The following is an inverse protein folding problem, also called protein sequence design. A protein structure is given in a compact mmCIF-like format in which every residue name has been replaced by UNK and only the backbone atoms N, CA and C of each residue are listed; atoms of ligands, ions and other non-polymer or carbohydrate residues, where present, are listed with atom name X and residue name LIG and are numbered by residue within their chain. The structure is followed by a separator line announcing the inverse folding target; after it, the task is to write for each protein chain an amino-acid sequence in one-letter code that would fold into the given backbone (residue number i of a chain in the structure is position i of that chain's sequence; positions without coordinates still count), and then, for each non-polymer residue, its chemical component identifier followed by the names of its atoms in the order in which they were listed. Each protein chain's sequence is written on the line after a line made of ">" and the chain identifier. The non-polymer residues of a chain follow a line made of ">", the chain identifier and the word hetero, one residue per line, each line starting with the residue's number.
data_IF_535220275281
#
_entry.id   IF_535220275281
#
_cell.length_a   1.000
_cell.length_b   1.000
_cell.length_c   1.000
_cell.angle_alpha   90.00
_cell.angle_beta   90.00
_cell.angle_gamma   90.00
#
_symmetry.space_group_name_H-M   'P 1'
#
loop_
_entity.id
_entity.type
_entity.pdbx_description
1 polymer ?
#
# COMPACT_ATOMS: atom_id res chain seq x y z
N UNK A 1 20.04 7.12 6.46
CA UNK A 1 18.37 6.22 6.63
C UNK A 1 19.19 4.91 6.54
N UNK A 2 19.11 3.91 6.99
CA UNK A 2 18.81 2.34 7.14
C UNK A 2 18.08 1.98 6.05
N UNK A 3 17.91 0.86 4.96
CA UNK A 3 17.17 0.47 4.05
C UNK A 3 17.65 -1.89 4.32
N UNK A 4 15.98 -1.69 4.07
CA UNK A 4 16.17 -3.35 4.03
C UNK A 4 16.95 -4.12 3.11
N UNK A 5 17.28 -5.21 3.36
CA UNK A 5 18.58 -6.14 2.56
C UNK A 5 17.59 -6.50 1.84
N UNK A 6 17.57 -6.16 0.73
CA UNK A 6 16.71 -6.62 -0.34
C UNK A 6 16.38 -5.66 -2.08
N UNK A 7 17.40 -6.15 -3.16
CA UNK A 7 17.28 -5.46 -4.40
C UNK A 7 16.49 -4.80 -5.09
N UNK A 8 15.79 -3.98 -4.60
CA UNK A 8 14.96 -3.65 -5.15
C UNK A 8 15.47 -3.07 -6.92
N UNK A 9 16.29 -2.75 -6.66
CA UNK A 9 16.65 -2.23 -8.51
C UNK A 9 16.31 -3.34 -9.36
N UNK A 10 16.54 -5.08 -9.17
CA UNK A 10 17.02 -5.72 -9.73
C UNK A 10 15.56 -6.48 -10.08
N UNK A 11 14.60 -5.81 -9.32
CA UNK A 11 12.77 -6.28 -9.68
C UNK A 11 12.09 -4.89 -10.66
N UNK A 12 12.56 -4.61 -10.76
CA UNK A 12 12.28 -3.13 -11.48
C UNK A 12 11.46 -3.77 -12.77
N UNK A 13 12.67 -4.49 -13.73
CA UNK A 13 11.59 -4.96 -14.68
C UNK A 13 10.62 -6.16 -15.05
N UNK A 14 10.70 -6.81 -13.67
CA UNK A 14 9.74 -8.32 -13.50
C UNK A 14 8.64 -7.43 -12.74
N UNK A 15 8.44 -6.19 -12.38
CA UNK A 15 6.99 -5.67 -12.12
C UNK A 15 6.14 -4.77 -12.72
N UNK A 16 7.05 -3.88 -13.17
CA UNK A 16 6.45 -2.83 -14.26
C UNK A 16 5.68 -3.20 -15.32
N UNK A 17 5.67 -4.02 -15.86
CA UNK A 17 4.89 -4.83 -17.36
C UNK A 17 4.05 -5.72 -16.62
N UNK A 18 2.81 -5.24 -15.75
CA UNK A 18 1.64 -6.30 -15.58
C UNK A 18 1.02 -6.63 -16.90
N UNK A 19 -0.17 -7.73 -17.00
CA UNK A 19 -0.97 -7.96 -17.50
C UNK A 19 -2.05 -7.35 -17.81
N UNK A 20 -2.08 -6.61 -18.80
CA UNK A 20 -3.10 -5.84 -19.36
C UNK A 20 -4.11 -5.65 -18.55
N UNK A 21 -5.08 -7.46 -18.50
CA UNK A 21 -6.41 -7.64 -17.80
C UNK A 21 -6.27 -6.85 -16.53
N UNK A 22 -4.77 -6.99 -15.47
CA UNK A 22 -4.28 -6.79 -14.12
C UNK A 22 -4.85 -5.42 -13.94
N UNK A 23 -4.10 -4.75 -14.44
CA UNK A 23 -3.94 -3.13 -15.07
C UNK A 23 -5.32 -2.75 -15.46
N UNK A 24 -6.14 -2.85 -15.77
CA UNK A 24 -7.51 -2.37 -16.54
C UNK A 24 -8.54 -2.74 -15.74
N UNK A 25 -8.34 -3.96 -15.13
CA UNK A 25 -9.14 -4.20 -14.13
C UNK A 25 -8.80 -3.05 -12.51
N UNK A 26 -7.47 -2.58 -12.34
CA UNK A 26 -7.57 -2.11 -11.27
C UNK A 26 -7.64 -0.34 -11.54
N UNK A 27 -7.41 0.12 -13.17
CA UNK A 27 -7.94 0.77 -13.23
C UNK A 27 -9.89 1.28 -13.00
N UNK A 28 -9.98 0.18 -13.53
CA UNK A 28 -11.68 0.45 -12.85
C UNK A 28 -12.21 0.37 -12.13
N UNK A 29 -11.62 -0.84 -10.97
CA UNK A 29 -12.14 -0.45 -9.66
C UNK A 29 -11.71 1.11 -8.81
N UNK A 30 -10.33 1.23 -9.54
CA UNK A 30 -9.99 2.71 -8.72
C UNK A 30 -10.64 4.30 -9.39
N UNK A 31 -11.32 4.23 -10.46
CA UNK A 31 -11.89 5.01 -11.21
C UNK A 31 -13.51 5.01 -10.32
N UNK A 32 -14.37 3.49 -9.93
CA UNK A 32 -15.43 3.64 -9.32
C UNK A 32 -15.75 3.88 -7.98
N UNK A 33 -14.07 3.81 -7.25
CA UNK A 33 -13.77 4.31 -5.71
C UNK A 33 -13.57 5.91 -5.91
N UNK A 34 -12.81 6.06 -7.04
CA UNK A 34 -12.89 7.89 -7.28
C UNK A 34 -14.66 8.54 -7.34
N UNK A 35 -14.93 7.90 -7.87
CA UNK A 35 -16.92 8.11 -7.65
C UNK A 35 -17.37 8.03 -6.91
N UNK A 36 -17.24 6.85 -6.48
CA UNK A 36 -17.45 6.94 -4.81
C UNK A 36 -17.28 8.20 -3.78
N UNK A 37 -15.84 8.22 -3.79
CA UNK A 37 -15.56 9.33 -2.85
C UNK A 37 -15.57 10.58 -2.94
N UNK A 38 -16.22 10.72 -4.30
CA UNK A 38 -15.85 12.23 -4.98
C UNK A 38 -17.61 12.92 -4.14
N UNK A 39 -18.29 11.92 -3.82
CA UNK A 39 -19.16 12.57 -3.31
C UNK A 39 -19.02 12.95 -1.67
N UNK A 40 -18.26 12.29 -1.68
CA UNK A 40 -18.02 12.52 0.55
C UNK A 40 -16.67 13.14 0.74
N UNK A 41 -17.05 14.98 0.66
CA UNK A 41 -16.20 15.52 1.45
C UNK A 41 -15.20 15.27 2.51
N UNK A 42 -15.74 14.67 4.05
CA UNK A 42 -15.17 13.90 4.61
C UNK A 42 -13.99 13.18 4.61
N UNK A 43 -13.65 12.64 3.15
CA UNK A 43 -12.71 11.49 3.12
C UNK A 43 -11.70 12.30 2.34
N UNK A 44 -11.22 13.49 2.36
CA UNK A 44 -10.28 14.77 1.59
C UNK A 44 -9.81 15.01 2.38
N UNK A 45 -8.22 13.88 2.68
CA UNK A 45 -7.28 14.65 3.51
C UNK A 45 -6.77 16.01 2.84
N UNK A 46 -6.42 17.04 3.83
CA UNK A 46 -5.66 18.36 3.43
C UNK A 46 -4.04 17.80 2.36
N UNK A 47 -4.18 19.19 1.64
CA UNK A 47 -2.80 18.65 1.07
C UNK A 47 -1.21 19.48 1.49
N UNK A 48 -1.48 19.54 2.82
CA UNK A 48 -0.45 20.01 3.69
C UNK A 48 -0.47 18.59 4.47
N UNK A 49 -0.75 17.23 4.77
CA UNK A 49 -0.66 16.07 5.33
C UNK A 49 0.16 15.21 4.78
N UNK A 50 1.21 14.76 5.97
CA UNK A 50 2.03 13.76 5.16
C UNK A 50 2.12 12.99 6.26
N UNK A 51 1.79 12.69 7.62
CA UNK A 51 2.33 12.04 8.61
C UNK A 51 2.25 10.27 8.40
N UNK A 52 1.34 10.33 7.68
CA UNK A 52 0.66 8.40 7.33
C UNK A 52 1.79 8.32 6.73
N UNK A 53 2.97 9.01 5.67
CA UNK A 53 3.90 8.48 5.11
C UNK A 53 4.85 7.97 5.59
N UNK A 54 5.22 8.55 7.14
CA UNK A 54 6.06 8.17 8.16
C UNK A 54 5.96 6.73 8.81
N UNK A 55 5.12 5.78 8.32
CA UNK A 55 4.44 5.02 9.31
C UNK A 55 4.02 3.45 8.10
N UNK A 56 4.63 3.24 7.65
CA UNK A 56 4.43 1.84 6.50
C UNK A 56 2.28 1.93 6.30
N UNK A 57 2.01 3.12 5.25
CA UNK A 57 1.56 2.96 4.59
C UNK A 57 0.78 1.67 4.26
N UNK A 58 -0.30 1.04 4.67
CA UNK A 58 -1.04 -0.23 3.78
C UNK A 58 -1.52 0.33 2.45
N UNK A 59 -1.55 -0.95 1.84
CA UNK A 59 -2.67 -0.38 0.26
C UNK A 59 -3.25 -1.89 -0.19
N UNK A 60 -4.12 -2.04 -0.76
CA UNK A 60 -4.49 -3.45 -1.44
C UNK A 60 -3.26 -3.64 -2.63
N UNK A 61 -3.71 -4.71 -2.71
CA UNK A 61 -2.88 -5.68 -4.52
C UNK A 61 -3.43 -4.66 -5.34
N UNK A 62 -5.04 -4.08 -5.57
CA UNK A 62 -5.36 -3.37 -6.89
C UNK A 62 -4.61 -1.94 -6.85
N UNK A 63 -4.58 -1.09 -5.71
CA UNK A 63 -4.18 -0.09 -5.75
C UNK A 63 -2.29 0.06 -5.76
N UNK A 64 -1.65 -1.34 -5.12
CA UNK A 64 -0.12 -1.56 -5.63
C UNK A 64 -0.18 -1.60 -7.40
N UNK A 65 -1.33 -2.44 -8.12
CA UNK A 65 -0.96 -2.38 -9.70
C UNK A 65 -1.54 -0.85 -10.19
N UNK A 66 -2.32 -0.25 -9.91
CA UNK A 66 -2.82 1.00 -9.75
C UNK A 66 -1.59 1.66 -10.26
N UNK A 67 -0.84 2.07 -9.06
CA UNK A 67 0.09 2.50 -9.00
C UNK A 67 1.40 2.39 -9.78
N UNK A 68 1.92 1.09 -9.85
CA UNK A 68 2.42 0.72 -11.05
C UNK A 68 2.14 1.06 -12.30
N UNK A 69 1.23 0.84 -12.75
CA UNK A 69 0.46 1.78 -14.33
C UNK A 69 1.26 2.85 -14.30
N UNK A 70 0.54 4.04 -12.62
CA UNK A 70 1.06 5.38 -12.83
C UNK A 70 2.20 5.30 -12.98
N UNK A 71 3.22 5.20 -12.25
CA UNK A 71 4.80 5.11 -12.52
C UNK A 71 5.38 4.87 -13.93
N UNK A 72 4.55 3.59 -14.30
CA UNK A 72 4.70 3.72 -15.73
C UNK A 72 4.80 4.97 -16.86
N UNK A 73 3.67 5.07 -16.79
CA UNK A 73 3.21 6.69 -17.81
C UNK A 73 3.77 7.86 -17.39
N UNK A 74 4.15 8.18 -16.07
CA UNK A 74 4.16 8.63 -15.44
C UNK A 74 6.41 9.68 -15.68
N UNK A 75 7.12 8.22 -15.30
CA UNK A 75 8.11 8.24 -14.78
C UNK A 75 9.14 8.09 -16.40
N UNK A 76 10.14 8.12 -16.42
CA UNK A 76 11.29 7.43 -17.60
C UNK A 76 12.10 6.45 -16.58
N UNK A 77 12.76 5.80 -17.28
CA UNK A 77 13.60 4.53 -17.05
C UNK A 77 14.64 4.65 -15.83
N UNK A 78 15.30 6.57 -16.03
CA UNK A 78 16.25 6.66 -14.95
C UNK A 78 15.15 7.22 -13.69
N UNK A 79 14.64 7.51 -13.99
CA UNK A 79 13.94 8.17 -12.36
C UNK A 79 13.19 6.95 -12.07
N UNK A 80 12.63 6.20 -12.59
CA UNK A 80 12.09 4.53 -12.08
C UNK A 80 13.05 4.13 -11.27
N UNK A 81 14.13 3.86 -11.95
CA UNK A 81 15.58 3.56 -11.46
C UNK A 81 15.92 4.00 -10.46
N UNK A 82 15.97 5.52 -9.98
CA UNK A 82 16.29 6.32 -8.94
C UNK A 82 15.58 6.00 -7.68
N UNK A 83 13.49 6.22 -8.33
CA UNK A 83 12.99 5.64 -6.92
C UNK A 83 13.37 4.04 -6.49
N UNK A 84 13.06 2.91 -7.16
CA UNK A 84 13.57 1.76 -6.76
C UNK A 84 14.77 1.17 -5.94
N UNK A 85 16.14 2.42 -6.47
CA UNK A 85 17.47 1.98 -5.83
C UNK A 85 17.60 2.77 -4.69
N UNK A 86 16.89 4.01 -4.47
CA UNK A 86 16.95 4.87 -3.47
C UNK A 86 16.01 5.19 -2.54
N UNK A 87 14.59 5.39 -3.00
CA UNK A 87 13.49 4.83 -2.05
C UNK A 87 13.01 3.71 -1.50
N UNK A 88 12.41 2.75 -2.61
CA UNK A 88 12.16 1.36 -1.82
C UNK A 88 12.84 1.07 -0.71
N UNK A 89 12.34 0.44 0.46
CA UNK A 89 13.10 -0.43 1.65
C UNK A 89 13.76 0.56 2.65
N UNK A 90 13.16 1.97 2.72
CA UNK A 90 14.21 2.67 3.04
C UNK A 90 13.54 2.77 4.80
N UNK A 91 14.08 2.69 5.64
CA UNK A 91 13.57 2.42 6.92
C UNK A 91 13.92 3.78 7.80
N UNK A 92 12.85 4.39 8.88
CA UNK A 92 12.69 5.23 9.50
C UNK A 92 13.77 4.86 11.44
N UNK A 93 13.75 5.83 11.88
CA UNK A 93 14.62 5.56 13.30
C UNK A 93 14.23 4.47 13.87
N UNK A 94 12.55 3.95 13.94
CA UNK A 94 11.64 3.11 14.87
C UNK A 94 11.63 1.66 14.06
N UNK A 95 12.17 1.65 12.45
CA UNK A 95 12.42 0.74 12.44
C UNK A 95 11.31 0.58 11.03
N UNK A 96 10.20 1.65 10.56
CA UNK A 96 9.47 1.73 9.79
C UNK A 96 9.87 1.84 8.50
N UNK A 97 8.69 1.43 7.65
CA UNK A 97 9.13 1.91 6.28
C UNK A 97 8.57 3.04 5.97
N UNK A 98 9.30 3.80 4.95
CA UNK A 98 9.11 5.34 4.58
C UNK A 98 8.88 4.84 3.56
N UNK A 99 7.55 5.70 3.11
CA UNK A 99 6.45 5.80 2.06
C UNK A 99 7.47 6.42 1.01
N UNK A 100 7.91 5.55 -0.41
CA UNK A 100 8.65 6.00 -1.49
C UNK A 100 8.50 7.19 -2.35
N UNK A 101 7.27 7.22 -2.25
CA UNK A 101 6.56 8.50 -2.99
C UNK A 101 6.36 9.84 -2.10
N UNK A 102 7.09 9.99 -0.78
CA UNK A 102 7.07 10.97 -0.02
C UNK A 102 8.23 12.22 -0.62
N UNK A 103 7.42 13.39 -0.48
CA UNK A 103 8.77 14.64 -1.42
C UNK A 103 8.80 15.86 -0.21
N UNK A 104 9.55 15.31 0.87
CA UNK A 104 9.78 16.24 1.61
C UNK A 104 10.09 18.07 1.05
N UNK A 105 10.60 17.99 -0.15
CA UNK A 105 11.28 19.42 -0.80
C UNK A 105 9.39 20.31 -1.40
N UNK A 106 8.77 19.51 -1.42
CA UNK A 106 7.02 20.04 -1.85
C UNK A 106 6.69 20.74 -0.52
N UNK A 107 6.26 21.87 -0.43
CA UNK A 107 5.02 22.98 0.17
C UNK A 107 4.13 22.58 0.25
N UNK A 108 3.34 21.83 -0.52
CA UNK A 108 2.21 21.36 -0.35
C UNK A 108 2.20 19.42 -1.51
N UNK A 109 1.33 19.14 -1.28
CA UNK A 109 1.08 17.99 -1.69
C UNK A 109 2.43 17.19 -1.98
N UNK A 110 2.82 16.49 -0.68
CA UNK A 110 4.15 16.22 -0.37
C UNK A 110 4.45 14.54 -0.70
N UNK A 111 2.89 14.20 -2.16
CA UNK A 111 3.31 13.47 -2.41
C UNK A 111 3.40 12.64 -4.01
N UNK A 112 4.49 12.04 -4.52
CA UNK A 112 4.97 12.12 -6.09
C UNK A 112 3.56 11.61 -6.28
N UNK A 113 2.81 10.93 -6.04
CA UNK A 113 1.63 10.77 -6.79
C UNK A 113 0.39 10.75 -6.01
N UNK A 114 0.19 12.47 -5.44
CA UNK A 114 -0.84 12.57 -4.50
C UNK A 114 -2.20 12.64 -5.23
N UNK A 115 -2.59 12.62 -6.53
CA UNK A 115 -3.88 12.39 -6.65
C UNK A 115 -4.45 10.66 -6.54
N UNK A 116 -3.02 9.83 -6.92
CA UNK A 116 -3.60 8.85 -6.97
C UNK A 116 -3.21 7.79 -5.89
N UNK A 117 -2.95 8.47 -4.79
CA UNK A 117 -2.81 8.09 -3.44
C UNK A 117 -3.85 6.87 -3.35
N UNK A 118 -3.11 5.48 -2.32
CA UNK A 118 -4.08 4.50 -1.94
C UNK A 118 -5.13 5.37 -1.17
N UNK A 119 -6.34 4.43 -1.16
CA UNK A 119 -7.79 5.02 -0.35
C UNK A 119 -7.26 5.69 0.91
N UNK A 120 -6.43 4.36 2.01
CA UNK A 120 -6.09 4.99 3.04
C UNK A 120 -5.70 5.69 3.71
N UNK A 121 -4.99 6.66 2.24
CA UNK A 121 -4.32 8.16 2.52
C UNK A 121 -5.05 8.75 2.34
N UNK A 122 -6.31 8.90 1.81
CA UNK A 122 -7.64 9.57 1.39
C UNK A 122 -8.18 9.74 2.21
N UNK A 123 -8.80 8.89 3.21
CA UNK A 123 -9.87 8.24 4.50
C UNK A 123 -8.95 9.76 5.11
N UNK A 124 -9.53 10.45 5.52
CA UNK A 124 -8.99 11.52 6.72
C UNK A 124 -10.23 11.23 8.05
N UNK A 125 -9.84 11.36 8.97
CA UNK A 125 -10.83 10.40 10.23
C UNK A 125 -10.76 8.88 10.40
N UNK A 126 -10.06 8.17 9.87
CA UNK A 126 -9.88 6.43 10.72
C UNK A 126 -8.20 6.71 11.11
N UNK A 127 -8.31 6.12 12.63
CA UNK A 127 -7.03 5.60 13.26
C UNK A 127 -5.59 5.10 12.53
N UNK A 128 -5.97 5.04 11.27
CA UNK A 128 -5.35 4.16 10.42
C UNK A 128 -4.56 4.89 9.40
N UNK A 129 -5.27 6.53 9.60
CA UNK A 129 -4.19 8.02 8.70
C UNK A 129 -4.21 9.00 9.68
N UNK A 130 -2.40 9.15 10.89
CA UNK A 130 -2.83 10.25 11.35
C UNK A 130 -2.46 11.84 10.61
N UNK A 131 -2.55 12.18 11.58
CA UNK A 131 -2.66 13.93 10.69
C UNK A 131 -2.41 14.80 11.61
N UNK A 132 -1.73 15.67 11.87
CA UNK A 132 -1.80 16.52 13.19
C UNK A 132 -2.51 17.76 12.62
N UNK A 133 -3.22 18.10 11.66
CA UNK A 133 -4.19 18.99 11.72
C UNK A 133 -5.74 18.32 12.50
N UNK A 134 -5.85 19.56 13.32
CA UNK A 134 -7.11 19.29 14.17
C UNK A 134 -8.48 19.58 12.80
N UNK A 135 -9.00 18.85 12.73
CA UNK A 135 -10.67 18.94 11.82
C UNK A 135 -11.90 18.49 12.38
N UNK A 136 -13.04 19.19 12.93
CA UNK A 136 -14.06 18.65 13.16
C UNK A 136 -14.55 17.97 11.93
N UNK A 137 -15.06 16.64 12.61
CA UNK A 137 -15.83 15.65 11.87
C UNK A 137 -17.60 15.89 11.83
N UNK A 138 -18.02 16.31 10.07
CA UNK A 138 -18.85 15.67 10.11
C UNK A 138 -19.11 14.29 9.96
N UNK A 139 -20.37 13.48 10.52
CA UNK A 139 -20.71 12.55 10.67
C UNK A 139 -19.98 11.36 8.81
N UNK A 140 -19.64 10.57 9.38
CA UNK A 140 -18.48 9.36 8.17
C UNK A 140 -19.97 8.54 7.83
N UNK A 141 -20.50 8.47 6.53
CA UNK A 141 -20.97 7.73 6.26
C UNK A 141 -20.24 6.65 6.44
N UNK A 142 -20.50 4.93 6.79
CA UNK A 142 -19.48 3.98 6.37
C UNK A 142 -19.94 3.08 5.71
N UNK A 143 -21.14 3.18 4.92
CA UNK A 143 -21.54 2.51 3.80
C UNK A 143 -20.77 2.60 2.42
N UNK A 144 -20.32 4.15 2.13
CA UNK A 144 -19.82 4.71 1.16
C UNK A 144 -18.35 4.27 1.17
N UNK A 145 -17.62 4.25 2.29
CA UNK A 145 -16.45 3.65 2.96
C UNK A 145 -16.33 2.05 2.36
N UNK A 146 -17.13 1.46 3.01
CA UNK A 146 -17.10 0.01 2.91
C UNK A 146 -17.40 -0.56 1.58
N UNK A 147 -18.40 0.43 0.87
CA UNK A 147 -18.54 -0.03 -0.26
C UNK A 147 -17.18 0.07 -1.23
N UNK A 148 -16.27 1.24 -1.28
CA UNK A 148 -15.15 1.52 -1.92
C UNK A 148 -14.05 0.58 -1.28
N UNK A 149 -13.52 0.26 -0.06
CA UNK A 149 -13.33 -0.81 0.23
C UNK A 149 -13.36 -2.18 -0.15
N UNK A 150 -14.42 -2.38 -0.54
CA UNK A 150 -14.78 -3.63 -1.42
C UNK A 150 -14.61 -4.09 -2.44
N UNK A 151 -13.85 -3.16 -2.95
CA UNK A 151 -14.11 -2.75 -4.45
C UNK A 151 -12.50 -3.39 -4.30
N UNK A 152 -11.68 -3.05 -3.69
CA UNK A 152 -10.48 -3.40 -3.67
C UNK A 152 -9.74 -4.36 -3.03
N UNK A 153 -10.41 -5.38 -2.32
CA UNK A 153 -10.33 -6.76 -1.64
C UNK A 153 -11.08 -7.57 -2.10
N UNK A 154 -12.03 -7.52 -2.43
CA UNK A 154 -12.71 -8.75 -2.94
C UNK A 154 -13.27 -8.34 -3.99
N UNK A 155 -13.43 -9.50 -4.81
CA UNK A 155 -14.20 -9.81 -5.92
C UNK A 155 -15.90 -9.92 -5.80
N UNK A 156 -16.79 -9.92 -7.36
CA UNK A 156 -18.02 -10.06 -6.62
C UNK A 156 -18.71 -11.01 -6.21
N UNK A 157 -17.88 -12.43 -6.26
CA UNK A 157 -18.24 -13.74 -6.00
C UNK A 157 -17.57 -13.89 -4.10
N UNK A 158 -17.55 -12.74 -3.67
CA UNK A 158 -17.06 -12.85 -2.59
C UNK A 158 -15.61 -13.41 -1.82
N UNK A 159 -14.83 -13.73 -3.32
CA UNK A 159 -13.51 -14.29 -2.95
C UNK A 159 -12.35 -12.89 -2.76
N UNK A 160 -11.78 -13.01 -1.53
CA UNK A 160 -11.00 -11.83 -1.75
C UNK A 160 -9.53 -11.70 -2.58
N UNK A 161 -8.95 -10.64 -2.70
CA UNK A 161 -7.91 -10.31 -3.75
C UNK A 161 -6.04 -10.24 -2.78
N UNK A 162 -5.74 -10.89 -2.90
CA UNK A 162 -4.42 -11.28 -2.80
C UNK A 162 -3.41 -11.82 -3.48
N UNK A 163 -2.12 -11.82 -3.01
CA UNK A 163 -1.15 -12.23 -3.63
C UNK A 163 -0.70 -13.51 -2.89
N UNK A 164 -0.64 -14.86 -3.54
CA UNK A 164 -0.09 -16.23 -2.74
C UNK A 164 1.29 -16.38 -2.37
N UNK A 165 1.59 -16.59 -1.21
CA UNK A 165 2.79 -16.56 -0.72
C UNK A 165 2.60 -18.16 -0.03
N UNK A 166 3.92 -18.61 0.19
CA UNK A 166 4.02 -20.11 0.75
C UNK A 166 3.01 -20.59 1.92
N UNK A 167 3.00 -22.03 2.16
CA UNK A 167 1.92 -23.16 3.03
C UNK A 167 0.86 -21.96 3.06
N UNK A 168 0.38 -21.54 2.16
CA UNK A 168 -1.57 -21.28 2.22
C UNK A 168 -1.52 -20.02 2.61
N UNK A 169 -0.54 -19.37 2.91
CA UNK A 169 -0.99 -18.13 3.19
C UNK A 169 -1.10 -16.76 1.68
N UNK A 170 -1.49 -15.38 2.18
CA UNK A 170 -1.71 -14.56 1.26
C UNK A 170 -1.16 -13.57 1.63
N UNK A 171 -0.99 -12.57 0.77
CA UNK A 171 -0.58 -10.96 1.04
C UNK A 171 -1.79 -10.16 1.02
N UNK A 172 -2.26 -9.54 1.71
CA UNK A 172 -3.82 -8.66 1.74
C UNK A 172 -3.48 -7.17 1.57
N UNK A 173 -2.90 -6.97 2.53
CA UNK A 173 -2.49 -5.54 2.55
C UNK A 173 -1.16 -4.96 3.26
N UNK A 174 -0.37 -4.49 2.34
CA UNK A 174 1.30 -4.16 2.50
C UNK A 174 1.96 -2.95 2.14
N UNK A 175 2.71 -2.26 2.63
CA UNK A 175 3.27 -1.34 2.25
C UNK A 175 4.04 -1.69 1.05
N UNK A 176 3.41 -0.37 0.09
CA UNK A 176 4.79 -0.39 -1.59
C UNK A 176 5.71 -1.49 -1.95
N UNK A 177 6.73 -1.51 -0.20
CA UNK A 177 8.43 -1.73 -0.73
C UNK A 177 7.95 -3.40 -0.31
N UNK A 178 6.73 -3.54 0.21
CA UNK A 178 6.62 -5.17 0.54
C UNK A 178 5.75 -5.61 -0.45
N UNK A 179 4.81 -4.72 -1.35
CA UNK A 179 4.37 -5.60 -1.99
C UNK A 179 5.20 -5.82 -3.57
N UNK A 180 6.09 -4.59 -3.90
CA UNK A 180 7.15 -4.64 -4.65
C UNK A 180 7.88 -6.03 -4.67
N UNK A 181 8.68 -6.75 -3.17
CA UNK A 181 9.31 -7.52 -3.01
C UNK A 181 8.52 -8.90 -3.45
N UNK A 182 7.27 -8.88 -2.63
CA UNK A 182 6.57 -10.04 -2.53
C UNK A 182 6.24 -10.44 -4.18
N UNK A 183 5.25 -9.79 -5.25
CA UNK A 183 5.00 -9.43 -6.57
C UNK A 183 6.39 -10.10 -7.82
N UNK A 184 7.78 -9.61 -6.99
CA UNK A 184 8.90 -9.95 -7.82
C UNK A 184 8.62 -11.60 -8.06
N UNK A 185 8.07 -12.28 -7.06
CA UNK A 185 8.43 -13.51 -6.83
C UNK A 185 9.37 -13.94 -6.03
N UNK A 186 10.04 -13.11 -5.70
CA UNK A 186 10.62 -13.70 -4.27
C UNK A 186 10.76 -13.85 -2.85
N UNK A 187 9.80 -14.61 -2.68
CA UNK A 187 8.80 -14.74 -1.68
C UNK A 187 9.55 -15.35 -0.12
N UNK A 188 10.67 -16.92 -0.48
CA UNK A 188 11.70 -16.48 0.46
C UNK A 188 12.19 -15.40 1.08
N UNK A 189 12.83 -14.33 0.24
CA UNK A 189 13.46 -12.73 0.80
C UNK A 189 12.49 -12.48 1.54
N UNK A 190 11.10 -12.39 1.15
CA UNK A 190 9.61 -11.43 2.01
C UNK A 190 9.58 -12.24 3.08
N UNK A 191 10.05 -13.68 3.37
CA UNK A 191 9.97 -14.23 4.32
C UNK A 191 10.97 -13.94 5.57
N UNK A 192 12.08 -13.57 4.94
CA UNK A 192 13.46 -13.20 5.53
C UNK A 192 13.24 -12.11 6.17
N UNK A 193 12.79 -10.96 5.60
CA UNK A 193 12.44 -9.60 5.96
C UNK A 193 11.29 -9.64 6.97
N UNK A 194 10.43 -10.28 6.97
CA UNK A 194 9.43 -11.17 7.75
C UNK A 194 9.75 -11.77 8.93
N UNK A 195 10.39 -12.44 8.86
CA UNK A 195 12.00 -13.06 10.16
C UNK A 195 12.47 -12.07 10.77
N UNK A 196 12.95 -10.62 10.26
CA UNK A 196 13.88 -10.05 10.54
C UNK A 196 13.15 -8.91 11.23
N UNK A 197 12.51 -8.06 10.69
CA UNK A 197 11.87 -6.64 10.81
C UNK A 197 10.24 -7.13 11.38
N UNK A 198 9.69 -8.17 11.63
CA UNK A 198 8.10 -8.25 11.18
C UNK A 198 7.55 -8.13 10.19
N UNK A 199 6.16 -8.33 9.81
CA UNK A 199 5.90 -7.90 8.19
C UNK A 199 5.31 -6.68 8.18
N UNK A 200 6.62 -5.58 8.81
CA UNK A 200 6.34 -4.16 8.12
C UNK A 200 5.16 -3.49 8.54
N UNK A 201 3.83 -4.20 9.44
CA UNK A 201 2.36 -4.21 9.52
C UNK A 201 1.78 -4.37 8.29
N UNK A 202 2.20 -5.48 6.81
CA UNK A 202 1.73 -5.76 6.50
C UNK A 202 0.49 -7.11 7.04
N UNK A 203 -0.42 -6.77 6.48
CA UNK A 203 -1.48 -8.28 6.80
C UNK A 203 -1.84 -9.30 5.58
N UNK A 204 -1.58 -10.39 6.39
CA UNK A 204 -1.06 -11.85 5.83
C UNK A 204 -2.42 -12.69 6.32
N UNK A 205 -3.62 -13.19 5.51
CA UNK A 205 -4.51 -14.46 5.35
C UNK A 205 -3.62 -15.46 5.47
N UNK A 206 -4.28 -16.11 6.39
CA UNK A 206 -4.38 -17.81 6.19
C UNK A 206 -5.19 -17.93 5.74
N UNK A 207 -5.11 -18.79 4.46
CA UNK A 207 -6.23 -18.73 3.93
C UNK A 207 -7.06 -20.27 4.19
N UNK A 208 -6.50 -21.30 4.75
CA UNK A 208 -7.05 -22.50 5.27
C UNK A 208 -8.01 -21.83 6.31
N UNK A 209 -7.39 -21.37 7.41
CA UNK A 209 -8.46 -20.90 8.43
C UNK A 209 -9.12 -19.41 8.36
N UNK A 210 -8.96 -18.62 7.64
CA UNK A 210 -9.57 -17.85 6.95
C UNK A 210 -9.30 -16.74 8.11
N UNK A 211 -7.98 -16.12 8.39
CA UNK A 211 -7.54 -15.75 9.63
C UNK A 211 -6.65 -14.29 8.78
N UNK A 212 -6.97 -13.25 9.67
CA UNK A 212 -6.00 -11.94 9.06
C UNK A 212 -4.72 -12.07 10.17
N UNK A 213 -3.44 -11.68 10.00
CA UNK A 213 -2.74 -11.76 11.31
C UNK A 213 -1.58 -10.51 10.59
N UNK A 214 -1.11 -9.83 11.48
CA UNK A 214 0.52 -9.22 11.19
C UNK A 214 1.21 -9.99 11.80
N UNK A 215 3.18 -10.12 11.60
CA UNK A 215 3.74 -10.49 12.29
C UNK A 215 4.53 -9.34 13.02
N UNK A 216 4.80 -9.63 14.41
CA UNK A 216 5.30 -8.45 15.16
C UNK A 216 7.42 -8.65 14.65
N UNK A 217 7.93 -7.84 15.36
CA UNK A 217 9.35 -7.80 15.63
C UNK A 217 9.64 -8.47 16.09
N UNK A 218 10.40 -10.21 15.95
CA UNK A 218 10.31 -11.19 17.01
C UNK A 218 9.55 -12.44 16.59
N UNK A 219 8.62 -11.71 15.39
CA UNK A 219 8.01 -13.30 14.95
C UNK A 219 6.93 -13.51 15.21
N UNK A 220 6.25 -13.10 16.30
CA UNK A 220 4.61 -13.76 17.05
C UNK A 220 3.73 -13.23 15.98
N UNK A 221 3.04 -13.70 15.67
CA UNK A 221 1.59 -13.54 14.90
C UNK A 221 0.88 -13.04 15.47
N UNK A 222 0.60 -11.69 15.67
CA UNK A 222 -0.67 -10.97 16.14
C UNK A 222 -2.27 -11.10 15.34
N UNK A 223 -3.13 -11.41 15.57
CA UNK A 223 -4.24 -11.91 14.71
C UNK A 223 -5.39 -10.21 14.55
N UNK A 224 -6.10 -9.80 13.70
CA UNK A 224 -6.77 -9.31 13.53
C UNK A 224 -8.37 -9.21 13.84
N UNK A 225 -8.42 -8.64 14.62
CA UNK A 225 -10.07 -9.31 15.10
C UNK A 225 -11.21 -8.16 14.43
#
# INVERSE_FOLDING_TARGET
>A
MEKLAFNFQAILASILDKPAEMTDFAKEQMDHIKRILHTMPAYTCPASCSLCCHGSILMSYVEYIHILHILRGKYNAEELSALFSRRLGVLEEEGKLLCPFIDENKKAEHCAIYHDRPLICRVYGTTAAPCATEIEYPHFPSAGFHHAHNLLYYLADGSFIGLPLPDGLALFEAPFSIWAAADSGKTEEVLNIFAEHGSMRAVICDVPANRFFTILPGGERQYIT
#
